data_IF_383714509007
#
_entry.id   IF_383714509007
#
_cell.length_a   1.000
_cell.length_b   1.000
_cell.length_c   1.000
_cell.angle_alpha   90.00
_cell.angle_beta   90.00
_cell.angle_gamma   90.00
#
_symmetry.space_group_name_H-M   'P 1'
#
loop_
_entity.id
_entity.type
_entity.pdbx_description
1 polymer ?
#
# COMPACT_ATOMS: atom_id res chain seq x y z
N UNK A 1 -20.47 19.13 -33.83
CA UNK A 1 -20.42 18.50 -34.03
C UNK A 1 -20.21 17.63 -33.73
N UNK A 2 -19.61 17.44 -33.60
CA UNK A 2 -19.29 16.60 -33.68
C UNK A 2 -19.27 15.40 -32.63
N UNK A 3 -20.44 15.05 -32.02
CA UNK A 3 -20.38 14.19 -31.29
C UNK A 3 -19.68 12.73 -31.83
N UNK A 4 -19.66 12.33 -32.75
CA UNK A 4 -18.57 11.51 -33.21
C UNK A 4 -17.18 11.69 -33.01
N UNK A 5 -16.64 12.72 -32.28
CA UNK A 5 -15.47 13.20 -32.02
C UNK A 5 -14.91 12.33 -30.67
N UNK A 6 -15.64 12.02 -30.11
CA UNK A 6 -15.57 11.26 -28.92
C UNK A 6 -15.98 9.97 -29.36
N UNK A 7 -16.81 9.35 -30.20
CA UNK A 7 -16.75 8.02 -30.37
C UNK A 7 -15.40 7.68 -31.23
N UNK A 8 -15.02 8.48 -31.98
CA UNK A 8 -13.76 8.16 -32.70
C UNK A 8 -12.82 7.72 -31.84
N UNK A 9 -12.19 8.65 -30.70
CA UNK A 9 -11.36 8.67 -29.99
C UNK A 9 -11.24 7.49 -29.09
N UNK A 10 -12.61 6.86 -28.37
CA UNK A 10 -12.57 6.04 -27.73
C UNK A 10 -12.12 4.58 -28.19
N UNK A 11 -12.78 4.73 -29.88
CA UNK A 11 -12.23 3.52 -30.62
C UNK A 11 -10.92 3.70 -31.71
N UNK A 12 -10.29 4.57 -31.14
CA UNK A 12 -8.54 4.61 -31.23
C UNK A 12 -8.31 3.94 -30.08
N UNK A 13 -8.75 4.76 -29.20
CA UNK A 13 -7.92 4.34 -28.09
C UNK A 13 -8.31 2.52 -27.44
N UNK A 14 -8.87 2.28 -27.71
CA UNK A 14 -9.97 0.77 -27.67
C UNK A 14 -8.69 0.51 -28.56
N UNK A 15 -8.74 0.64 -29.83
CA UNK A 15 -7.64 -0.44 -31.02
C UNK A 15 -6.12 -0.55 -30.43
N UNK A 16 -5.77 1.28 -30.08
CA UNK A 16 -4.29 0.67 -29.23
C UNK A 16 -4.25 0.22 -28.25
N UNK A 17 -4.97 0.17 -27.28
CA UNK A 17 -5.08 -0.62 -26.04
C UNK A 17 -4.93 -2.51 -26.71
N UNK A 18 -5.95 -2.65 -27.72
CA UNK A 18 -5.84 -4.58 -28.35
C UNK A 18 -4.49 -4.54 -28.84
N UNK A 19 -4.09 -3.40 -29.52
CA UNK A 19 -2.64 -3.61 -29.94
C UNK A 19 -1.52 -3.75 -29.52
N UNK A 20 -1.51 -3.43 -28.37
CA UNK A 20 -0.66 -3.95 -27.08
C UNK A 20 -0.92 -5.13 -26.53
N UNK A 21 -1.94 -5.33 -26.47
CA UNK A 21 -2.27 -7.03 -26.04
C UNK A 21 -2.19 -7.74 -27.00
N UNK A 22 -2.08 -7.74 -28.12
CA UNK A 22 -2.12 -8.55 -29.46
C UNK A 22 -0.20 -8.58 -29.57
N UNK A 23 0.15 -8.06 -29.04
CA UNK A 23 1.55 -7.84 -29.13
C UNK A 23 2.61 -8.63 -27.86
N UNK A 24 1.97 -9.00 -27.24
CA UNK A 24 2.04 -9.80 -25.47
C UNK A 24 2.60 -8.61 -24.36
N UNK A 25 2.63 -7.48 -25.18
CA UNK A 25 2.90 -6.38 -23.95
C UNK A 25 1.77 -6.49 -22.10
N UNK A 26 0.47 -7.02 -22.95
CA UNK A 26 -0.15 -6.82 -21.42
C UNK A 26 -0.82 -8.26 -21.79
N UNK A 27 -0.32 -9.02 -21.59
CA UNK A 27 -0.53 -10.25 -21.37
C UNK A 27 -0.87 -10.62 -20.01
N UNK A 28 -1.91 -11.05 -19.77
CA UNK A 28 -3.14 -11.32 -18.66
C UNK A 28 -2.06 -12.45 -17.85
N UNK A 29 -1.66 -13.16 -18.85
CA UNK A 29 -1.25 -14.44 -17.94
C UNK A 29 -0.76 -14.48 -16.77
N UNK A 30 -0.57 -15.16 -15.95
CA UNK A 30 -0.24 -15.44 -15.06
C UNK A 30 0.94 -15.97 -15.78
N UNK A 31 2.18 -14.70 -15.42
CA UNK A 31 3.13 -15.37 -15.38
C UNK A 31 4.38 -16.01 -14.55
N UNK A 32 4.51 -17.29 -14.41
CA UNK A 32 5.05 -17.70 -13.42
C UNK A 32 6.48 -17.17 -12.82
N UNK A 33 7.07 -16.30 -13.75
CA UNK A 33 8.60 -15.60 -13.18
C UNK A 33 7.43 -14.37 -12.48
N UNK A 34 6.79 -13.88 -12.37
CA UNK A 34 5.92 -12.36 -12.22
C UNK A 34 6.20 -12.31 -11.20
N UNK A 35 7.12 -11.38 -10.62
CA UNK A 35 7.47 -11.40 -9.40
C UNK A 35 6.14 -10.93 -8.16
N UNK A 36 5.36 -9.93 -9.08
CA UNK A 36 3.69 -9.65 -8.19
C UNK A 36 3.23 -11.02 -7.60
N UNK A 37 3.75 -12.24 -8.50
CA UNK A 37 2.93 -13.30 -8.15
C UNK A 37 3.10 -14.22 -7.07
N UNK A 38 4.95 -13.80 -6.28
CA UNK A 38 5.34 -13.95 -5.37
C UNK A 38 4.25 -14.55 -4.00
N UNK A 39 4.39 -15.34 -3.67
CA UNK A 39 4.13 -15.53 -2.10
C UNK A 39 4.49 -14.46 -0.71
N UNK A 40 3.35 -13.82 -0.37
CA UNK A 40 3.12 -12.58 0.47
C UNK A 40 3.08 -13.65 2.42
N UNK A 41 3.51 -12.62 3.06
CA UNK A 41 2.95 -13.23 4.28
C UNK A 41 1.64 -12.89 4.83
N UNK A 42 1.42 -14.16 5.17
CA UNK A 42 -0.02 -13.59 5.84
C UNK A 42 -0.95 -12.43 5.82
N UNK A 43 0.14 -11.45 6.97
CA UNK A 43 -0.69 -10.37 7.46
C UNK A 43 -0.70 -9.17 6.39
N UNK A 44 -0.34 -9.57 5.11
CA UNK A 44 0.23 -8.68 4.16
C UNK A 44 -1.21 -8.22 3.61
N UNK A 45 -1.98 -9.04 3.10
CA UNK A 45 -3.19 -8.65 2.51
C UNK A 45 -3.89 -7.81 3.01
N UNK A 46 -4.58 -8.70 4.15
CA UNK A 46 -5.21 -8.10 5.07
C UNK A 46 -4.62 -6.29 5.65
N UNK A 47 -3.45 -6.20 5.68
CA UNK A 47 -2.30 -5.11 6.23
C UNK A 47 -3.13 -3.66 4.80
N UNK A 48 -3.01 -4.77 3.81
CA UNK A 48 -2.56 -3.64 2.22
C UNK A 48 -4.49 -2.75 2.08
N UNK A 49 -5.52 -4.31 2.38
CA UNK A 49 -6.33 -3.66 2.25
C UNK A 49 -6.91 -2.44 3.27
N UNK A 50 -6.56 -2.54 4.57
CA UNK A 50 -7.45 -1.78 5.89
C UNK A 50 -6.34 -0.58 5.46
N UNK A 51 -4.68 -0.78 4.94
CA UNK A 51 -4.23 0.38 5.10
C UNK A 51 -4.93 1.67 4.02
N UNK A 52 -4.69 0.65 2.82
CA UNK A 52 -5.00 1.72 1.68
C UNK A 52 -6.49 2.01 1.30
N UNK A 53 -7.20 1.33 2.25
CA UNK A 53 -8.70 1.93 2.48
C UNK A 53 -8.91 3.52 3.30
N UNK A 54 -8.84 4.69 3.00
CA UNK A 54 -8.83 5.72 3.44
C UNK A 54 -10.51 5.61 4.60
N UNK A 55 -11.27 5.18 4.46
CA UNK A 55 -12.21 4.96 4.90
C UNK A 55 -11.94 3.92 6.46
N UNK A 56 -11.07 3.17 6.74
CA UNK A 56 -10.53 2.43 7.32
C UNK A 56 -9.37 3.04 8.09
N UNK A 57 -8.39 2.97 7.02
CA UNK A 57 -7.35 3.96 7.89
C UNK A 57 -7.28 5.69 8.13
N UNK A 58 -8.05 6.04 7.64
CA UNK A 58 -8.37 7.58 7.97
C UNK A 58 -7.31 8.69 7.22
N UNK A 59 -6.32 7.48 6.52
CA UNK A 59 -5.31 8.40 5.64
C UNK A 59 -5.61 7.51 4.33
N UNK A 60 -5.04 8.56 3.21
CA UNK A 60 -4.52 8.47 1.63
C UNK A 60 -3.63 8.55 1.42
N UNK A 61 -2.79 7.18 0.90
CA UNK A 61 -1.74 6.74 0.97
C UNK A 61 -1.16 6.87 -0.94
N UNK A 62 -0.55 7.79 -1.42
CA UNK A 62 -0.29 7.72 -2.35
C UNK A 62 0.67 6.96 -2.57
N UNK A 63 0.82 6.33 -4.20
CA UNK A 63 2.05 5.44 -4.44
C UNK A 63 3.11 6.48 -4.08
N UNK A 64 3.42 7.42 -4.47
CA UNK A 64 4.46 8.46 -3.80
C UNK A 64 4.79 8.13 -2.39
N UNK A 65 3.84 8.24 -1.92
CA UNK A 65 3.98 7.97 -0.05
C UNK A 65 4.87 6.49 0.10
N UNK A 66 4.14 5.76 -0.69
CA UNK A 66 4.55 4.26 -0.17
C UNK A 66 6.03 3.87 -0.67
N UNK A 67 6.44 4.83 -1.66
CA UNK A 67 7.76 4.86 -2.15
C UNK A 67 8.80 5.32 -1.21
N UNK A 68 8.21 6.64 -0.69
CA UNK A 68 9.05 7.24 0.36
C UNK A 68 9.10 6.44 1.41
N UNK A 69 8.14 6.06 1.93
CA UNK A 69 8.42 4.87 3.11
C UNK A 69 9.32 3.59 2.91
N UNK A 70 9.46 3.56 1.64
CA UNK A 70 10.22 1.96 1.37
C UNK A 70 11.59 2.62 1.20
N UNK A 71 11.51 3.84 0.82
CA UNK A 71 13.06 4.14 0.83
C UNK A 71 13.72 5.04 1.92
N UNK A 72 12.92 5.01 2.60
CA UNK A 72 13.40 5.59 4.73
C UNK A 72 14.14 4.08 5.15
N UNK A 73 13.57 3.59 4.13
CA UNK A 73 14.25 1.92 5.10
C UNK A 73 14.85 1.03 4.17
N UNK A 74 15.59 1.84 3.12
CA UNK A 74 16.43 1.47 2.18
C UNK A 74 15.99 0.17 1.36
N UNK A 75 14.99 0.37 1.18
CA UNK A 75 14.12 -0.60 0.35
C UNK A 75 13.88 -0.06 -1.04
N UNK A 76 14.33 -0.76 -2.26
CA UNK A 76 13.91 -0.13 -3.38
C UNK A 76 12.93 -1.13 -4.10
N UNK A 77 11.31 -0.26 -4.22
CA UNK A 77 10.49 -0.97 -4.96
C UNK A 77 9.74 0.13 -5.98
N UNK A 78 9.11 -0.66 -7.11
CA UNK A 78 9.03 0.31 -8.88
C UNK A 78 7.71 0.75 -8.04
N UNK A 79 7.42 1.95 -8.59
CA UNK A 79 6.47 2.44 -8.85
C UNK A 79 4.88 1.50 -9.45
N UNK A 80 4.02 0.77 -8.86
CA UNK A 80 3.09 0.29 -9.12
C UNK A 80 2.10 0.27 -8.85
N UNK A 81 0.87 -0.32 -8.94
CA UNK A 81 -0.72 0.19 -8.34
C UNK A 81 -0.25 -0.32 -6.63
N UNK A 82 -1.04 0.66 -5.84
CA UNK A 82 -0.63 0.77 -4.57
C UNK A 82 -0.74 -0.54 -3.83
N UNK A 83 -1.60 -1.28 -3.95
CA UNK A 83 -1.85 -2.76 -3.11
C UNK A 83 -0.14 -3.84 -3.55
N UNK A 84 -0.01 -3.63 -4.74
CA UNK A 84 1.36 -4.01 -5.49
C UNK A 84 1.98 -3.70 -4.75
N UNK A 85 2.66 -2.79 -4.44
CA UNK A 85 3.49 -1.51 -4.28
C UNK A 85 3.66 -2.25 -2.41
N UNK A 86 2.89 -2.38 -1.77
CA UNK A 86 2.28 -2.83 -0.50
C UNK A 86 3.23 -4.22 -0.29
N UNK A 87 2.16 -5.09 -1.22
CA UNK A 87 3.33 -6.50 -1.21
C UNK A 87 3.85 -6.32 -1.24
N UNK A 88 5.15 -5.56 -2.40
CA UNK A 88 6.94 -5.86 -2.48
C UNK A 88 7.26 -5.50 -1.37
N UNK A 89 6.66 -4.67 -0.77
CA UNK A 89 7.62 -3.64 0.71
C UNK A 89 7.66 -4.56 1.70
N UNK A 90 6.48 -5.49 1.85
CA UNK A 90 6.54 -6.32 3.35
C UNK A 90 6.69 -8.30 2.32
N UNK A 91 7.03 -8.43 1.03
CA UNK A 91 7.43 -9.86 0.77
C UNK A 91 8.15 -10.01 1.79
N UNK A 92 9.73 -9.60 1.87
CA UNK A 92 10.85 -10.30 2.13
C UNK A 92 10.63 -9.97 3.82
N UNK A 93 10.03 -9.78 4.70
CA UNK A 93 9.46 -9.71 5.72
C UNK A 93 10.22 -10.76 6.50
N UNK A 94 11.15 -10.65 7.24
CA UNK A 94 11.65 -12.01 8.32
C UNK A 94 11.74 -11.84 9.38
N UNK A 95 11.79 -10.43 9.86
CA UNK A 95 11.64 -9.77 11.54
C UNK A 95 10.58 -9.26 11.47
N UNK A 96 11.16 -8.84 12.78
CA UNK A 96 9.73 -8.16 13.83
C UNK A 96 10.60 -6.54 13.74
N UNK A 97 11.87 -6.53 13.37
CA UNK A 97 12.71 -5.17 13.10
C UNK A 97 12.55 -4.83 11.85
N UNK A 98 12.05 -5.14 10.98
CA UNK A 98 11.96 -5.01 9.38
C UNK A 98 10.51 -4.07 9.78
N UNK A 99 9.69 -4.95 10.48
CA UNK A 99 8.09 -4.30 10.60
C UNK A 99 8.31 -3.21 11.24
N UNK A 100 8.68 -2.71 12.56
CA UNK A 100 8.79 -1.89 13.29
C UNK A 100 9.56 -0.61 12.42
N UNK A 101 10.67 -0.80 11.90
CA UNK A 101 10.86 -0.34 10.60
C UNK A 101 9.96 0.90 9.98
N UNK A 102 9.53 -0.64 9.04
CA UNK A 102 8.62 0.16 8.01
C UNK A 102 7.33 0.62 8.67
N UNK A 103 6.46 0.27 9.66
CA UNK A 103 5.39 1.00 10.58
C UNK A 103 5.79 2.39 11.01
N UNK A 104 7.03 2.37 11.30
CA UNK A 104 7.36 3.53 11.88
C UNK A 104 7.57 4.74 11.25
N UNK A 105 7.57 4.25 9.88
CA UNK A 105 7.34 5.38 8.78
C UNK A 105 6.02 5.60 8.50
N UNK A 106 5.52 4.61 8.27
CA UNK A 106 3.34 5.17 8.26
C UNK A 106 3.52 5.39 9.47
N UNK A 107 3.56 4.99 10.67
CA UNK A 107 3.32 6.22 11.93
C UNK A 107 3.82 7.54 11.26
N UNK A 108 5.06 7.72 11.28
CA UNK A 108 5.02 9.11 11.04
C UNK A 108 4.38 9.84 10.03
N UNK A 109 3.99 8.86 9.12
CA UNK A 109 2.89 9.60 7.94
C UNK A 109 1.75 10.40 9.00
N UNK A 110 1.43 8.76 9.57
CA UNK A 110 -0.17 9.27 10.55
C UNK A 110 0.11 10.42 11.10
N UNK A 111 0.68 10.57 11.69
CA UNK A 111 1.37 11.48 12.97
C UNK A 111 1.15 12.96 12.08
N UNK A 112 1.77 13.06 11.03
CA UNK A 112 1.44 14.35 10.77
C UNK A 112 -0.05 14.70 9.53
N UNK A 113 -0.64 13.38 9.71
CA UNK A 113 -2.38 13.60 9.31
C UNK A 113 -2.52 13.96 10.64
N UNK A 114 -2.78 13.11 12.11
CA UNK A 114 -3.01 13.49 12.92
C UNK A 114 -2.84 15.20 13.17
N UNK A 115 -1.86 15.96 13.00
CA UNK A 115 -1.82 16.94 13.58
C UNK A 115 -2.73 18.17 12.24
N UNK A 116 -3.09 17.79 10.87
CA UNK A 116 -3.47 18.84 9.89
C UNK A 116 -5.30 18.63 10.62
N UNK A 117 -5.39 17.06 10.74
CA UNK A 117 -6.75 17.41 11.15
C UNK A 117 -7.44 17.84 12.43
N UNK A 118 -6.60 17.66 13.07
CA UNK A 118 -6.32 18.58 14.37
C UNK A 118 -6.78 20.54 13.77
N UNK A 119 -5.55 20.56 13.48
CA UNK A 119 -5.64 22.20 12.88
C UNK A 119 -6.88 22.16 12.29
N UNK A 120 -7.38 21.47 11.15
CA UNK A 120 -8.78 21.65 10.46
C UNK A 120 -9.96 21.49 11.68
N UNK A 121 -10.22 20.87 12.80
CA UNK A 121 -10.61 21.12 13.74
C UNK A 121 -11.38 22.48 14.18
N UNK A 122 -9.94 23.06 14.68
CA UNK A 122 -9.95 24.12 15.34
C UNK A 122 -10.04 25.35 14.13
N UNK A 123 -9.59 25.38 12.90
CA UNK A 123 -10.32 26.19 12.23
C UNK A 123 -11.74 25.94 11.49
N UNK A 124 -11.82 24.93 11.13
CA UNK A 124 -13.78 24.57 10.93
C UNK A 124 -14.49 23.72 11.77
N UNK A 125 -14.96 24.54 13.63
CA UNK A 125 -15.84 23.77 14.31
C UNK A 125 -16.96 23.01 14.02
N UNK A 126 -17.48 23.33 12.95
CA UNK A 126 -19.11 22.61 12.71
C UNK A 126 -18.54 21.19 11.77
N UNK A 127 -17.55 20.88 11.21
CA UNK A 127 -16.95 19.99 10.65
C UNK A 127 -15.66 19.00 11.74
N UNK A 128 -15.87 19.33 13.32
CA UNK A 128 -14.75 18.88 13.71
C UNK A 128 -15.23 17.60 13.92
N UNK A 129 -15.92 16.96 14.16
CA UNK A 129 -16.57 15.67 14.37
C UNK A 129 -16.20 14.46 13.34
N UNK A 130 -16.26 15.23 12.24
CA UNK A 130 -15.75 14.62 11.07
C UNK A 130 -14.04 14.05 10.89
N UNK A 131 -13.32 15.25 11.43
CA UNK A 131 -11.88 15.17 11.50
C UNK A 131 -11.62 14.61 12.70
N UNK A 132 -12.42 14.54 13.81
CA UNK A 132 -12.40 13.89 15.13
C UNK A 132 -12.57 11.88 14.93
N UNK A 133 -13.41 11.59 14.18
CA UNK A 133 -13.35 10.60 13.86
C UNK A 133 -12.13 9.82 12.66
N UNK A 134 -11.38 10.37 11.47
CA UNK A 134 -10.89 10.45 10.89
C UNK A 134 -9.48 10.53 12.51
N UNK A 135 -8.97 10.69 12.80
CA UNK A 135 -8.27 10.74 13.94
C UNK A 135 -8.34 9.21 14.80
N UNK A 136 -9.93 9.05 14.67
CA UNK A 136 -10.13 7.30 15.54
C UNK A 136 -9.38 6.59 14.49
N UNK A 137 -9.80 6.98 13.00
CA UNK A 137 -9.45 5.70 12.55
C UNK A 137 -8.31 5.39 12.32
N UNK A 138 -7.32 6.57 12.18
CA UNK A 138 -5.48 6.58 12.37
C UNK A 138 -5.40 5.65 13.91
N UNK A 139 -5.74 6.15 14.67
CA UNK A 139 -5.49 5.15 15.90
C UNK A 139 -5.79 4.16 15.96
N UNK A 140 -6.89 3.24 15.58
CA UNK A 140 -7.23 2.19 15.21
C UNK A 140 -6.26 1.57 14.26
N UNK A 141 -5.83 1.96 13.28
CA UNK A 141 -4.86 1.26 12.66
C UNK A 141 -3.45 1.45 12.77
N UNK A 142 -2.81 2.30 14.15
CA UNK A 142 -2.00 2.31 14.78
C UNK A 142 -1.93 1.06 15.65
N UNK A 143 -2.97 0.75 16.23
CA UNK A 143 -2.95 -0.34 17.03
C UNK A 143 -2.76 -2.05 16.36
N UNK A 144 -3.55 -1.61 14.78
CA UNK A 144 -3.45 -2.81 14.09
C UNK A 144 -1.80 -2.84 13.68
N UNK A 145 -1.22 -2.23 12.76
CA UNK A 145 0.07 -2.31 13.16
C UNK A 145 1.02 -2.91 14.27
N UNK A 146 0.74 -2.22 15.68
CA UNK A 146 1.33 -2.85 16.56
C UNK A 146 0.57 -4.44 16.38
N UNK A 147 -0.57 -4.71 16.52
CA UNK A 147 -0.90 -6.02 16.90
C UNK A 147 0.02 -7.31 16.08
N UNK A 148 -0.01 -6.47 14.70
CA UNK A 148 0.85 -7.40 13.39
C UNK A 148 2.27 -7.56 13.69
N UNK A 149 2.76 -6.54 14.48
CA UNK A 149 4.34 -6.75 15.23
C UNK A 149 4.16 -7.86 16.27
N UNK A 150 3.14 -8.17 17.15
CA UNK A 150 3.11 -8.88 18.37
C UNK A 150 3.02 -10.07 17.86
N UNK A 151 2.42 -10.26 16.37
CA UNK A 151 1.86 -11.44 16.39
C UNK A 151 2.67 -11.75 15.14
N UNK A 152 3.36 -11.40 14.61
CA UNK A 152 4.56 -11.83 13.81
C UNK A 152 5.31 -12.82 14.21
N UNK A 153 5.53 -13.94 13.35
CA UNK A 153 6.53 -14.87 14.10
C UNK A 153 7.86 -14.81 13.31
N UNK A 154 8.84 -14.49 13.48
CA UNK A 154 10.59 -14.25 12.57
C UNK A 154 10.61 -15.70 12.14
N UNK A 155 11.14 -15.37 10.93
CA UNK A 155 11.52 -16.73 10.19
C UNK A 155 12.99 -16.81 10.68
N UNK A 156 13.13 -17.98 11.61
CA UNK A 156 14.80 -18.03 12.03
C UNK A 156 15.47 -19.01 10.45
N UNK A 157 16.40 -18.16 10.52
CA UNK A 157 17.84 -18.81 9.50
C UNK A 157 18.12 -19.66 9.83
N UNK A 158 17.72 -20.50 9.23
CA UNK A 158 17.68 -22.20 9.21
C UNK A 158 18.78 -22.50 9.55
N UNK A 159 19.25 -22.80 9.50
CA UNK A 159 20.77 -23.13 9.79
C UNK A 159 20.23 -24.43 10.45
N UNK A 160 19.61 -24.29 10.82
CA UNK A 160 19.24 -25.71 11.17
C UNK A 160 19.89 -26.94 10.60
N UNK A 161 20.36 -26.96 10.29
CA UNK A 161 20.36 -27.96 9.97
C UNK A 161 20.83 -28.69 9.75
N UNK A 162 21.68 -28.45 9.58
CA UNK A 162 22.18 -29.00 9.29
C UNK A 162 22.37 -29.72 9.76
N UNK A 163 21.96 -30.03 10.27
CA UNK A 163 22.72 -30.76 10.68
C UNK A 163 22.73 -31.74 10.09
N UNK A 164 22.99 -31.95 10.12
CA UNK A 164 23.30 -33.25 9.88
C UNK A 164 23.91 -33.80 9.52
#
# INVERSE_FOLDING_TARGET
MKTNDLSDLKAEFDEFIREKCDSGSCEPESNENDPDNEPVPSFVDELSDKLLAPYHSGVYFSRLDIKRVAEAIDESIPIKERKKMIKALFRHTTSKEYLRSAFDEFNRHFGGRILIYQELSEAFPASKKLFDENIEKIKKTQKMLDQIILDFEEIEPTDEPMMI
#
